data_IF_225215685494
#
_entry.id   IF_225215685494
#
_cell.length_a   1.000
_cell.length_b   1.000
_cell.length_c   1.000
_cell.angle_alpha   90.00
_cell.angle_beta   90.00
_cell.angle_gamma   90.00
#
_symmetry.space_group_name_H-M   'P 1'
#
loop_
_entity.id
_entity.type
_entity.pdbx_description
1 polymer ?
#
# COMPACT_ATOMS: atom_id res chain seq x y z
N UNK A 1 -9.89 34.04 71.38
CA UNK A 1 -10.75 32.98 71.43
C UNK A 1 -10.64 32.03 70.47
N UNK A 2 -10.47 30.66 71.10
CA UNK A 2 -11.20 29.77 69.86
C UNK A 2 -12.44 29.48 69.65
N UNK A 3 -12.31 28.75 68.67
CA UNK A 3 -13.39 27.49 68.51
C UNK A 3 -13.19 26.83 66.87
N UNK A 4 -12.55 25.75 67.22
CA UNK A 4 -13.59 24.00 67.34
C UNK A 4 -14.42 24.36 65.85
N UNK A 5 -14.19 24.03 64.91
CA UNK A 5 -14.31 21.94 64.49
C UNK A 5 -16.22 21.99 64.56
N UNK A 6 -16.64 21.78 63.52
CA UNK A 6 -17.56 20.30 62.84
C UNK A 6 -18.57 19.63 63.72
N UNK A 7 -19.75 19.51 63.32
CA UNK A 7 -19.82 18.38 62.19
C UNK A 7 -21.14 18.05 62.14
N UNK A 8 -21.49 18.13 60.98
CA UNK A 8 -22.21 17.18 60.15
C UNK A 8 -23.19 16.40 60.66
N UNK A 9 -24.46 16.83 60.72
CA UNK A 9 -25.10 15.42 60.31
C UNK A 9 -25.82 15.56 58.89
N UNK A 10 -25.95 14.91 58.32
CA UNK A 10 -26.55 13.93 57.72
C UNK A 10 -26.12 12.50 57.04
N UNK A 11 -25.40 11.69 57.70
CA UNK A 11 -25.03 9.91 57.51
C UNK A 11 -26.42 9.34 57.80
N UNK A 12 -26.99 8.54 57.46
CA UNK A 12 -27.46 7.63 57.16
C UNK A 12 -28.29 6.80 55.85
N UNK A 13 -27.84 6.35 54.91
CA UNK A 13 -29.03 4.89 54.64
C UNK A 13 -27.68 4.11 53.20
N UNK A 14 -27.00 3.45 54.04
CA UNK A 14 -27.01 2.28 52.87
C UNK A 14 -27.04 1.87 51.74
N UNK A 15 -25.64 1.59 51.14
CA UNK A 15 -25.56 0.42 50.07
C UNK A 15 -24.02 -0.03 50.25
N UNK A 16 -23.75 -0.95 51.09
CA UNK A 16 -22.98 -1.46 50.87
C UNK A 16 -23.27 -2.84 49.83
N UNK A 17 -22.17 -2.56 48.72
CA UNK A 17 -21.75 -3.92 47.89
C UNK A 17 -20.26 -3.77 47.28
N UNK A 18 -19.49 -5.04 48.11
CA UNK A 18 -18.76 -5.53 47.79
C UNK A 18 -17.81 -5.03 46.64
N UNK A 19 -16.88 -4.29 46.43
CA UNK A 19 -15.92 -3.99 45.48
C UNK A 19 -15.42 -2.35 45.53
N UNK A 20 -14.13 -2.94 45.74
CA UNK A 20 -12.83 -1.42 45.75
C UNK A 20 -13.30 -0.47 44.82
N UNK A 21 -13.18 0.75 45.64
CA UNK A 21 -13.17 1.88 44.65
C UNK A 21 -12.43 2.43 43.54
N UNK A 22 -13.66 1.97 42.21
CA UNK A 22 -13.01 1.94 41.05
C UNK A 22 -12.18 3.01 40.74
N UNK A 23 -11.04 3.34 40.22
CA UNK A 23 -9.90 4.05 39.70
C UNK A 23 -10.81 4.52 38.65
N UNK A 24 -11.31 6.28 38.83
CA UNK A 24 -11.45 6.81 37.70
C UNK A 24 -10.93 8.12 37.96
N UNK A 25 -11.13 8.75 36.80
CA UNK A 25 -10.52 9.82 36.52
C UNK A 25 -11.86 10.89 36.11
N UNK A 26 -11.26 12.52 36.55
CA UNK A 26 -12.60 13.02 36.47
C UNK A 26 -11.89 14.27 34.97
N UNK A 27 -12.54 14.14 33.78
CA UNK A 27 -12.50 14.63 32.90
C UNK A 27 -13.77 15.55 32.70
N UNK A 28 -13.94 16.87 32.29
CA UNK A 28 -14.82 17.87 31.81
C UNK A 28 -16.83 17.40 32.64
N UNK A 29 -15.77 17.48 34.17
CA UNK A 29 -16.91 17.51 35.08
C UNK A 29 -18.01 15.95 34.79
N UNK A 30 -17.23 15.00 34.55
CA UNK A 30 -17.61 13.29 34.86
C UNK A 30 -16.10 12.83 35.08
N UNK A 31 -17.33 11.82 36.15
CA UNK A 31 -16.20 10.68 36.40
C UNK A 31 -16.47 9.85 35.61
N UNK A 32 -15.13 9.33 34.52
CA UNK A 32 -14.87 8.25 33.81
C UNK A 32 -13.76 6.94 34.79
N UNK A 33 -14.85 6.02 33.93
CA UNK A 33 -13.91 4.75 34.89
C UNK A 33 -12.53 4.74 34.30
N UNK A 34 -11.55 4.75 34.93
CA UNK A 34 -10.06 4.32 34.68
C UNK A 34 -9.93 2.32 34.48
N UNK A 35 -10.74 2.78 32.98
CA UNK A 35 -10.56 0.96 32.58
C UNK A 35 -9.00 0.54 32.18
N UNK A 36 -8.15 0.10 32.80
CA UNK A 36 -6.80 -0.47 32.53
C UNK A 36 -6.88 -1.38 30.95
N UNK A 37 -6.62 -0.82 30.06
CA UNK A 37 -6.67 -1.31 28.80
C UNK A 37 -6.57 -2.69 29.05
N UNK A 38 -7.47 -3.70 28.30
CA UNK A 38 -6.90 -4.95 28.73
C UNK A 38 -5.55 -5.60 27.55
N UNK A 39 -4.29 -5.43 28.11
CA UNK A 39 -3.75 -6.57 27.47
C UNK A 39 -3.63 -7.71 27.71
N UNK A 40 -4.71 -8.07 27.63
CA UNK A 40 -4.79 -9.70 27.50
C UNK A 40 -4.33 -9.97 26.09
N UNK A 41 -3.07 -10.43 26.30
CA UNK A 41 -2.08 -11.40 25.29
C UNK A 41 -2.47 -12.27 24.49
N UNK A 42 -3.26 -11.50 23.58
CA UNK A 42 -3.10 -12.29 21.98
C UNK A 42 -1.95 -13.45 22.24
N UNK A 43 -1.86 -14.35 22.74
CA UNK A 43 -1.30 -15.37 22.13
C UNK A 43 -2.15 -16.43 22.09
N UNK A 44 -1.63 -16.94 20.88
CA UNK A 44 -2.63 -18.14 20.54
C UNK A 44 -3.10 -18.09 19.25
N UNK A 45 -3.59 -17.07 18.74
CA UNK A 45 -4.66 -16.83 17.06
C UNK A 45 -4.19 -16.28 15.87
N UNK A 46 -3.35 -16.09 16.12
CA UNK A 46 -2.14 -15.19 14.97
C UNK A 46 -1.24 -16.79 14.90
N UNK A 47 -1.77 -17.54 13.68
CA UNK A 47 -1.15 -18.05 12.46
C UNK A 47 -0.59 -17.14 12.09
N UNK A 48 0.48 -16.83 11.76
CA UNK A 48 0.89 -15.61 10.91
C UNK A 48 0.79 -16.06 9.80
N UNK A 49 0.01 -16.21 8.78
CA UNK A 49 -0.29 -16.34 7.16
C UNK A 49 0.59 -15.97 6.99
N UNK A 50 1.47 -17.60 6.25
CA UNK A 50 2.23 -17.04 5.75
C UNK A 50 2.72 -15.90 4.83
N UNK A 51 3.29 -14.54 4.85
CA UNK A 51 3.20 -13.94 4.05
C UNK A 51 3.22 -13.75 2.46
N UNK A 52 1.75 -13.25 1.90
CA UNK A 52 1.10 -13.40 1.06
C UNK A 52 2.00 -13.24 -0.38
N UNK A 53 2.96 -12.40 -0.22
CA UNK A 53 4.49 -12.50 -1.20
C UNK A 53 5.59 -12.41 -0.46
N UNK A 54 6.29 -13.34 -0.20
CA UNK A 54 8.09 -13.68 0.49
C UNK A 54 8.61 -12.58 -0.08
N UNK A 55 9.34 -11.97 0.55
CA UNK A 55 10.44 -10.73 0.33
C UNK A 55 11.23 -11.35 -0.70
N UNK A 56 11.21 -13.04 -0.84
CA UNK A 56 12.21 -13.69 -1.80
C UNK A 56 12.15 -13.28 -3.17
N UNK A 57 10.70 -13.80 -3.26
CA UNK A 57 9.78 -13.57 -4.33
C UNK A 57 10.18 -12.22 -4.52
N UNK A 58 9.93 -11.40 -4.00
CA UNK A 58 9.68 -9.81 -4.51
C UNK A 58 11.45 -9.77 -4.42
N UNK A 59 12.38 -10.23 -4.14
CA UNK A 59 13.56 -9.85 -4.51
C UNK A 59 14.03 -10.64 -5.87
N UNK A 60 13.55 -11.55 -6.30
CA UNK A 60 13.66 -12.35 -7.18
C UNK A 60 12.83 -11.65 -8.93
N UNK A 61 11.55 -10.69 -8.54
CA UNK A 61 10.87 -10.42 -9.57
C UNK A 61 12.14 -9.02 -9.60
N UNK A 62 12.31 -8.47 -8.29
CA UNK A 62 13.00 -7.07 -8.77
C UNK A 62 14.83 -7.29 -9.78
N UNK A 63 14.89 -9.16 -9.29
CA UNK A 63 16.60 -9.26 -9.97
C UNK A 63 15.74 -9.27 -11.73
N UNK A 64 14.80 -9.98 -11.99
CA UNK A 64 14.58 -10.38 -13.71
C UNK A 64 14.30 -9.16 -14.59
N UNK A 65 13.72 -7.82 -13.24
CA UNK A 65 13.63 -6.30 -13.59
C UNK A 65 14.94 -6.20 -14.24
N UNK A 66 15.49 -6.23 -13.23
CA UNK A 66 17.54 -5.38 -13.50
C UNK A 66 18.21 -6.48 -14.26
N UNK A 67 17.70 -7.33 -14.51
CA UNK A 67 18.33 -8.43 -15.85
C UNK A 67 17.79 -8.01 -16.87
N UNK A 68 16.12 -7.91 -17.20
CA UNK A 68 16.11 -6.89 -18.29
C UNK A 68 16.63 -5.91 -19.03
N UNK A 69 16.70 -4.44 -18.17
CA UNK A 69 16.96 -3.39 -18.10
C UNK A 69 18.33 -3.74 -18.73
N UNK A 70 19.41 -4.32 -18.22
CA UNK A 70 20.53 -4.57 -18.34
C UNK A 70 20.94 -5.48 -19.85
N UNK A 71 20.24 -6.31 -20.16
CA UNK A 71 20.24 -7.02 -21.43
C UNK A 71 20.68 -8.44 -21.07
N UNK A 72 20.33 -8.95 -20.13
CA UNK A 72 21.39 -9.99 -19.41
C UNK A 72 22.35 -10.21 -19.37
N UNK A 73 22.92 -8.88 -19.00
CA UNK A 73 24.49 -8.78 -18.41
C UNK A 73 25.32 -8.03 -20.04
N UNK A 74 24.16 -7.95 -20.71
CA UNK A 74 24.95 -6.88 -22.07
C UNK A 74 24.42 -5.54 -22.09
N UNK A 75 25.78 -4.81 -21.49
CA UNK A 75 25.28 -3.15 -20.47
C UNK A 75 25.37 -2.84 -22.11
N UNK A 76 24.69 -1.68 -22.32
CA UNK A 76 24.48 -0.67 -23.16
C UNK A 76 24.13 0.65 -22.62
N UNK A 77 24.42 1.59 -23.03
CA UNK A 77 23.80 2.79 -22.04
C UNK A 77 22.73 3.50 -22.54
N UNK A 78 22.74 3.43 -24.39
CA UNK A 78 21.65 3.95 -24.94
C UNK A 78 20.65 2.65 -24.71
N UNK A 79 20.72 1.43 -24.52
CA UNK A 79 20.38 0.17 -24.90
C UNK A 79 19.55 0.39 -23.11
N UNK A 80 19.64 0.55 -22.05
CA UNK A 80 19.42 0.47 -20.76
C UNK A 80 18.42 1.22 -20.52
N UNK A 81 19.25 2.64 -21.42
CA UNK A 81 18.26 4.01 -21.09
C UNK A 81 16.54 3.89 -21.87
N UNK A 82 16.64 3.37 -23.05
CA UNK A 82 15.41 3.09 -23.79
C UNK A 82 14.45 2.02 -22.83
N UNK A 83 15.36 0.95 -22.62
CA UNK A 83 14.13 -0.24 -21.54
C UNK A 83 14.03 0.32 -20.33
N UNK A 84 14.70 1.25 -19.53
CA UNK A 84 14.21 1.75 -18.20
C UNK A 84 13.27 3.02 -18.44
N UNK A 85 12.70 3.79 -19.72
CA UNK A 85 12.03 4.09 -20.41
C UNK A 85 10.49 3.70 -20.72
N UNK A 86 11.16 2.29 -21.13
CA UNK A 86 9.93 1.81 -21.35
C UNK A 86 9.30 1.20 -20.24
N UNK A 87 10.07 0.48 -19.63
CA UNK A 87 10.00 0.10 -18.10
C UNK A 87 9.23 0.76 -17.39
N UNK A 88 9.03 2.26 -17.27
CA UNK A 88 8.38 3.03 -16.44
C UNK A 88 7.34 3.32 -17.25
N UNK A 89 7.26 3.66 -18.51
CA UNK A 89 5.73 3.79 -19.41
C UNK A 89 5.00 2.42 -19.07
N UNK A 90 5.69 1.42 -19.13
CA UNK A 90 4.76 0.15 -19.02
C UNK A 90 3.84 0.02 -17.83
N UNK A 91 5.14 0.78 -16.04
CA UNK A 91 4.41 0.40 -15.43
C UNK A 91 3.42 1.50 -14.67
N UNK A 92 3.96 2.79 -14.90
CA UNK A 92 3.61 4.13 -14.68
C UNK A 92 3.29 4.97 -15.42
N UNK A 93 2.39 4.81 -16.75
CA UNK A 93 2.55 5.74 -17.83
C UNK A 93 2.69 7.55 -17.47
N UNK A 94 1.61 7.67 -16.16
CA UNK A 94 1.75 9.08 -16.02
C UNK A 94 3.16 9.57 -15.32
N UNK A 95 4.15 8.52 -14.73
CA UNK A 95 5.17 9.39 -14.50
C UNK A 95 6.10 9.23 -15.62
N UNK A 96 6.03 9.49 -17.04
CA UNK A 96 6.55 9.36 -17.60
C UNK A 96 6.29 10.22 -18.79
N UNK A 97 5.37 10.89 -18.38
CA UNK A 97 4.71 11.95 -19.30
C UNK A 97 3.48 11.27 -20.19
N UNK A 98 3.84 10.29 -20.89
CA UNK A 98 3.13 10.03 -22.05
C UNK A 98 2.22 9.32 -21.66
N UNK A 99 0.95 9.18 -22.58
CA UNK A 99 -0.27 8.26 -22.42
C UNK A 99 -0.44 7.53 -23.75
N UNK A 100 0.65 7.40 -24.57
CA UNK A 100 0.49 6.63 -25.73
C UNK A 100 2.06 6.37 -26.45
N UNK A 101 2.25 4.70 -26.70
CA UNK A 101 3.23 4.39 -26.96
C UNK A 101 4.02 6.16 -27.92
N UNK A 102 3.48 6.55 -29.15
CA UNK A 102 3.67 7.58 -30.03
C UNK A 102 4.32 8.45 -29.52
N UNK A 103 3.59 9.18 -28.00
CA UNK A 103 3.92 10.22 -27.53
C UNK A 103 5.66 9.25 -26.76
N UNK A 104 5.83 8.34 -26.00
CA UNK A 104 6.79 7.63 -26.04
C UNK A 104 8.15 7.52 -26.83
N UNK A 105 7.84 7.53 -28.19
CA UNK A 105 8.76 7.07 -29.52
C UNK A 105 9.01 8.97 -29.90
N UNK A 106 8.52 9.47 -29.57
CA UNK A 106 8.52 11.33 -29.88
C UNK A 106 9.64 11.65 -28.97
N UNK A 107 9.08 10.97 -27.42
CA UNK A 107 9.91 11.13 -26.16
C UNK A 107 11.62 11.07 -26.53
N UNK A 108 11.82 9.35 -26.77
CA UNK A 108 12.95 8.47 -27.10
C UNK A 108 13.75 9.25 -28.23
N UNK A 109 13.01 9.72 -28.93
CA UNK A 109 13.49 9.88 -30.75
C UNK A 109 13.46 8.71 -31.19
N UNK A 110 12.89 7.61 -30.87
CA UNK A 110 12.98 6.08 -31.85
C UNK A 110 11.80 6.35 -32.71
N UNK A 111 11.97 5.67 -33.59
CA UNK A 111 10.99 4.76 -34.63
C UNK A 111 9.60 4.41 -33.77
N UNK A 112 8.62 4.48 -34.05
CA UNK A 112 7.55 3.32 -33.50
C UNK A 112 7.85 2.17 -33.37
N UNK A 113 8.16 1.66 -34.80
CA UNK A 113 8.47 -0.21 -34.41
C UNK A 113 9.58 -0.22 -33.54
N UNK A 114 10.63 0.61 -33.11
CA UNK A 114 11.62 0.61 -32.05
C UNK A 114 10.63 -0.22 -31.11
N UNK A 115 10.21 0.84 -30.42
CA UNK A 115 9.20 1.19 -29.11
C UNK A 115 8.20 -0.19 -28.88
N UNK A 116 7.67 -0.14 -30.33
CA UNK A 116 6.74 -1.62 -30.25
C UNK A 116 7.31 -2.37 -29.70
N UNK A 117 8.71 -2.87 -30.86
CA UNK A 117 9.25 -4.11 -30.21
C UNK A 117 10.28 -3.84 -28.82
N UNK A 118 10.28 -3.17 -28.39
CA UNK A 118 10.78 -2.97 -26.70
C UNK A 118 9.26 -3.13 -25.68
N UNK A 119 8.00 -3.05 -26.00
CA UNK A 119 7.20 -3.44 -25.53
C UNK A 119 6.75 -4.94 -25.49
N UNK A 120 6.71 -5.17 -26.63
CA UNK A 120 6.72 -7.09 -27.09
C UNK A 120 7.20 -7.51 -26.35
N UNK A 121 9.14 -6.87 -26.04
CA UNK A 121 10.50 -7.58 -25.56
C UNK A 121 9.87 -7.95 -24.29
N UNK A 122 9.26 -6.45 -23.43
CA UNK A 122 9.16 -6.61 -22.08
C UNK A 122 7.74 -7.75 -21.48
N UNK A 123 6.73 -7.36 -22.86
CA UNK A 123 5.29 -8.19 -22.47
C UNK A 123 5.31 -9.16 -23.00
N UNK A 124 6.50 -10.26 -23.21
CA UNK A 124 6.95 -11.39 -23.50
C UNK A 124 7.17 -12.13 -22.48
N UNK A 125 8.44 -10.87 -21.41
CA UNK A 125 9.31 -11.35 -20.47
C UNK A 125 8.55 -11.66 -19.13
N UNK A 126 7.67 -10.09 -18.72
CA UNK A 126 6.94 -10.27 -17.73
C UNK A 126 5.32 -10.57 -17.72
N UNK A 127 4.94 -11.05 -19.18
CA UNK A 127 3.45 -11.39 -18.84
C UNK A 127 2.53 -10.13 -18.89
N UNK A 128 3.16 -8.69 -19.24
CA UNK A 128 2.29 -7.54 -18.72
C UNK A 128 2.31 -6.61 -19.59
N UNK A 129 1.27 -5.75 -19.33
CA UNK A 129 0.73 -4.97 -20.91
C UNK A 129 -0.08 -3.94 -19.85
N UNK A 130 0.73 -2.43 -20.32
CA UNK A 130 -0.32 -1.33 -19.53
C UNK A 130 -1.11 -1.28 -20.75
N UNK A 131 -2.40 -0.57 -19.72
CA UNK A 131 -4.04 0.17 -20.54
C UNK A 131 -2.90 1.34 -21.30
N UNK A 132 -2.27 1.59 -21.43
CA UNK A 132 -1.96 2.79 -22.31
C UNK A 132 -0.74 2.18 -23.79
N UNK A 133 -0.72 1.29 -23.60
CA UNK A 133 0.02 0.59 -24.93
C UNK A 133 -1.53 0.24 -26.54
N UNK A 134 -3.04 0.15 -25.40
CA UNK A 134 -3.98 0.08 -26.30
C UNK A 134 -3.91 1.14 -26.98
N UNK A 135 -4.69 1.12 -28.53
CA UNK A 135 -5.20 2.43 -29.10
C UNK A 135 -6.31 2.00 -28.19
N UNK A 136 -7.42 3.70 -28.59
CA UNK A 136 -8.59 4.07 -28.22
C UNK A 136 -9.68 3.36 -28.15
N UNK A 137 -9.66 2.51 -29.49
CA UNK A 137 -10.44 1.28 -29.63
C UNK A 137 -10.16 -0.34 -29.38
N UNK A 138 -9.42 -0.43 -28.77
CA UNK A 138 -8.80 -1.38 -28.51
C UNK A 138 -9.04 -1.18 -26.95
N UNK A 139 -8.80 -0.12 -26.09
CA UNK A 139 -8.95 -0.16 -24.70
C UNK A 139 -10.83 0.33 -24.76
N UNK A 140 -11.77 0.07 -25.09
CA UNK A 140 -13.21 0.08 -25.29
C UNK A 140 -13.48 -1.01 -25.26
N UNK A 141 -12.62 -2.14 -26.19
CA UNK A 141 -13.03 -3.60 -26.14
C UNK A 141 -12.16 -4.56 -25.07
N UNK A 142 -11.52 -4.19 -24.16
CA UNK A 142 -10.96 -4.41 -23.55
C UNK A 142 -11.80 -4.44 -21.76
N UNK A 143 -12.16 -3.04 -22.16
CA UNK A 143 -13.05 -2.51 -20.77
C UNK A 143 -14.34 -3.57 -21.05
N UNK A 144 -15.02 -3.68 -21.77
CA UNK A 144 -16.52 -4.31 -22.16
C UNK A 144 -16.13 -5.58 -22.35
N UNK A 145 -15.24 -6.70 -22.23
CA UNK A 145 -14.82 -7.69 -21.93
C UNK A 145 -14.42 -7.85 -20.30
N UNK A 146 -14.10 -7.06 -19.45
CA UNK A 146 -13.83 -7.32 -18.49
C UNK A 146 -15.30 -7.10 -17.91
N UNK A 147 -16.45 -6.35 -18.19
CA UNK A 147 -17.55 -6.14 -17.82
C UNK A 147 -18.48 -7.44 -17.50
N UNK A 148 -18.16 -8.68 -18.65
CA UNK A 148 -18.57 -9.63 -18.72
C UNK A 148 -17.99 -10.73 -18.34
N UNK A 149 -17.52 -10.88 -17.79
CA UNK A 149 -17.15 -11.44 -16.37
C UNK A 149 -17.79 -11.37 -15.41
#
# INVERSE_FOLDING_TARGET
MSRELAHVSWMDNRREHAGGTPRADRCNDQWVPLCDFPFEVLDGFAQEEPPLYPVEKFADALREIAMWLLNDGRFQERGVTDRAMVFAFMIAPAATGCTTQAQLAEKMKLSRSQVNEYVKQFSRRFSFVSNATYSQRQRECCKSRRKSK
#
